data_IF_127102638408
#
_entry.id   IF_127102638408
#
_cell.length_a   1.000
_cell.length_b   1.000
_cell.length_c   1.000
_cell.angle_alpha   90.00
_cell.angle_beta   90.00
_cell.angle_gamma   90.00
#
_symmetry.space_group_name_H-M   'P 1'
#
loop_
_entity.id
_entity.type
_entity.pdbx_description
1 polymer ?
#
# COMPACT_ATOMS: atom_id res chain seq x y z
N UNK A 1 78.00 -75.95 1.09
CA UNK A 1 77.75 -76.12 2.59
C UNK A 1 77.56 -74.43 3.07
N UNK A 2 76.51 -74.30 4.09
CA UNK A 2 76.63 -73.37 5.20
C UNK A 2 75.98 -72.32 4.73
N UNK A 3 75.15 -72.07 5.34
CA UNK A 3 74.68 -71.11 6.43
C UNK A 3 75.94 -70.08 7.32
N UNK A 4 75.13 -68.85 7.93
CA UNK A 4 74.10 -68.67 8.24
C UNK A 4 73.92 -67.19 8.39
N UNK A 5 72.20 -66.85 8.20
CA UNK A 5 72.34 -65.10 9.21
C UNK A 5 72.28 -65.03 10.63
N UNK A 6 72.40 -63.72 11.39
CA UNK A 6 71.86 -63.00 11.62
C UNK A 6 71.94 -61.94 12.14
N UNK A 7 71.31 -60.48 12.65
CA UNK A 7 70.29 -60.19 12.66
C UNK A 7 70.01 -59.03 13.02
N UNK A 8 69.21 -57.66 12.69
CA UNK A 8 68.15 -56.86 13.65
C UNK A 8 68.88 -55.23 13.56
N UNK A 9 68.59 -54.34 13.06
CA UNK A 9 67.62 -53.48 13.74
C UNK A 9 66.88 -52.47 12.79
N UNK A 10 65.57 -51.90 13.44
CA UNK A 10 64.94 -50.56 12.95
C UNK A 10 64.69 -50.37 11.55
N UNK A 11 63.51 -51.03 11.21
CA UNK A 11 62.27 -49.59 11.49
C UNK A 11 61.90 -48.49 10.25
N UNK A 12 61.26 -48.82 9.64
CA UNK A 12 60.79 -47.38 8.60
C UNK A 12 61.46 -47.13 7.46
N UNK A 13 61.11 -47.77 6.25
CA UNK A 13 60.67 -46.76 4.93
C UNK A 13 60.27 -47.82 4.20
N UNK A 14 59.36 -47.37 3.52
CA UNK A 14 58.60 -48.02 2.20
C UNK A 14 57.19 -48.52 2.85
N UNK A 15 56.23 -47.94 3.73
CA UNK A 15 55.18 -47.50 3.54
C UNK A 15 55.02 -46.68 2.89
N UNK A 16 55.45 -46.15 1.76
CA UNK A 16 55.54 -45.26 1.22
C UNK A 16 54.80 -45.29 -0.45
N UNK A 17 53.57 -45.72 -0.58
CA UNK A 17 53.01 -45.41 -1.82
C UNK A 17 51.48 -45.93 -1.20
N UNK A 18 50.47 -45.50 -2.05
CA UNK A 18 48.74 -45.29 -1.40
C UNK A 18 48.15 -45.22 -0.33
N UNK A 19 49.21 -43.69 0.11
CA UNK A 19 47.89 -43.19 0.83
C UNK A 19 46.80 -42.17 -0.37
N UNK A 20 46.00 -42.89 -0.49
CA UNK A 20 44.69 -42.49 -0.89
C UNK A 20 43.85 -41.30 -0.45
N UNK A 21 44.45 -40.35 -0.50
CA UNK A 21 43.67 -39.16 0.08
C UNK A 21 42.30 -39.22 -0.77
N UNK A 22 41.16 -39.47 0.15
CA UNK A 22 39.87 -39.73 -0.26
C UNK A 22 39.57 -37.49 -0.22
N UNK A 23 39.77 -37.68 -1.96
CA UNK A 23 39.23 -36.58 -2.33
C UNK A 23 37.80 -36.67 -2.75
N UNK A 24 36.70 -36.71 -1.75
CA UNK A 24 35.07 -36.95 -2.63
C UNK A 24 35.15 -36.62 -3.56
N UNK A 25 34.68 -37.55 -4.75
CA UNK A 25 34.64 -37.17 -6.44
C UNK A 25 33.35 -35.96 -5.98
N UNK A 26 33.45 -35.71 -7.41
CA UNK A 26 32.70 -34.40 -7.60
C UNK A 26 30.70 -35.44 -7.83
N UNK A 27 30.15 -34.91 -6.57
CA UNK A 27 28.91 -35.40 -6.97
C UNK A 27 27.38 -34.43 -7.15
N UNK A 28 26.18 -35.03 -7.32
CA UNK A 28 25.44 -34.28 -7.40
C UNK A 28 25.11 -33.34 -6.08
N UNK A 29 24.97 -31.96 -6.43
CA UNK A 29 25.00 -31.66 -4.54
C UNK A 29 23.03 -31.23 -4.47
N UNK A 30 22.43 -30.66 -5.56
CA UNK A 30 21.28 -30.22 -6.02
C UNK A 30 20.33 -30.58 -6.98
N UNK A 31 19.48 -30.86 -7.27
CA UNK A 31 18.31 -31.57 -7.94
C UNK A 31 17.43 -29.92 -7.94
N UNK A 32 16.73 -30.07 -9.08
CA UNK A 32 15.69 -29.11 -9.11
C UNK A 32 14.49 -29.51 -10.26
N UNK A 33 13.59 -29.86 -9.27
CA UNK A 33 12.32 -30.19 -10.15
C UNK A 33 11.26 -30.01 -10.94
N UNK A 34 11.87 -28.18 -10.93
CA UNK A 34 10.77 -27.49 -12.07
C UNK A 34 11.56 -27.23 -13.41
N UNK A 35 13.03 -27.20 -13.33
CA UNK A 35 13.88 -27.65 -14.26
C UNK A 35 14.58 -29.23 -15.12
N UNK A 36 14.33 -30.19 -14.14
CA UNK A 36 14.93 -31.37 -14.77
C UNK A 36 16.32 -31.19 -14.89
N UNK A 37 16.84 -30.07 -14.07
CA UNK A 37 18.59 -30.41 -14.03
C UNK A 37 18.89 -30.59 -12.56
N UNK A 38 20.04 -30.76 -12.25
CA UNK A 38 20.80 -30.99 -11.62
C UNK A 38 22.32 -30.19 -11.34
N UNK A 39 22.49 -29.54 -10.21
CA UNK A 39 23.66 -28.91 -9.67
C UNK A 39 25.07 -29.56 -9.48
N UNK A 40 26.31 -29.85 -9.47
CA UNK A 40 27.31 -29.82 -9.42
C UNK A 40 28.46 -29.04 -8.76
N UNK A 41 28.72 -28.84 -7.78
CA UNK A 41 29.89 -28.41 -7.39
C UNK A 41 31.09 -27.85 -8.37
N UNK A 42 32.11 -26.72 -8.71
CA UNK A 42 32.82 -26.05 -9.38
C UNK A 42 34.18 -26.54 -8.72
N UNK A 43 35.31 -27.08 -9.50
CA UNK A 43 36.53 -27.40 -8.70
C UNK A 43 37.82 -27.61 -9.80
N UNK A 44 38.98 -27.02 -9.76
CA UNK A 44 40.29 -27.66 -10.27
C UNK A 44 40.20 -29.22 -10.24
N UNK A 45 40.12 -29.71 -8.47
CA UNK A 45 40.62 -30.95 -8.23
C UNK A 45 39.66 -32.37 -8.48
N UNK A 46 38.68 -31.67 -8.80
CA UNK A 46 37.31 -32.61 -9.51
C UNK A 46 36.88 -32.87 -10.75
N UNK A 47 38.06 -32.05 -11.38
CA UNK A 47 38.02 -32.60 -13.01
C UNK A 47 36.92 -31.91 -13.39
N UNK A 48 35.65 -31.18 -12.97
CA UNK A 48 34.45 -30.33 -13.78
C UNK A 48 34.85 -29.38 -14.18
N UNK A 49 34.86 -29.41 -15.17
CA UNK A 49 35.32 -28.16 -16.09
C UNK A 49 33.54 -27.09 -17.29
N UNK A 50 34.08 -25.79 -17.43
CA UNK A 50 33.06 -25.42 -18.43
C UNK A 50 32.55 -26.16 -19.60
N UNK A 51 33.57 -26.85 -20.21
CA UNK A 51 33.36 -27.44 -21.40
C UNK A 51 33.30 -28.68 -21.61
N UNK A 52 33.35 -29.63 -20.31
CA UNK A 52 33.91 -30.99 -20.22
C UNK A 52 32.41 -31.46 -20.03
N UNK A 53 31.96 -32.73 -20.71
CA UNK A 53 30.80 -33.20 -20.46
C UNK A 53 31.00 -34.71 -19.33
N UNK A 54 30.30 -35.04 -18.70
CA UNK A 54 30.14 -36.09 -17.66
C UNK A 54 28.94 -37.05 -17.64
N UNK A 55 29.23 -37.60 -16.47
CA UNK A 55 28.43 -38.76 -16.26
C UNK A 55 28.02 -39.16 -14.87
N UNK A 56 26.83 -39.33 -14.85
CA UNK A 56 26.50 -39.87 -13.50
C UNK A 56 26.09 -41.62 -13.55
N UNK A 57 26.85 -42.54 -12.46
CA UNK A 57 26.29 -43.53 -12.85
C UNK A 57 25.24 -44.01 -11.83
N UNK A 58 24.06 -44.12 -12.27
CA UNK A 58 22.74 -44.24 -12.05
C UNK A 58 22.56 -45.71 -11.57
N UNK A 59 21.95 -46.00 -10.53
CA UNK A 59 21.40 -47.64 -9.83
C UNK A 59 20.80 -48.40 -11.36
N UNK A 60 21.25 -48.09 -12.39
CA UNK A 60 20.52 -49.07 -13.29
C UNK A 60 20.91 -47.92 -15.04
N UNK A 61 22.16 -47.80 -14.65
CA UNK A 61 22.74 -47.29 -15.89
C UNK A 61 23.31 -45.64 -16.08
N UNK A 62 24.19 -45.08 -16.74
CA UNK A 62 24.98 -43.90 -17.02
C UNK A 62 24.09 -43.02 -17.89
N UNK A 63 24.29 -41.79 -17.05
CA UNK A 63 23.07 -40.58 -17.42
C UNK A 63 24.01 -39.56 -17.65
N UNK A 64 24.07 -38.98 -19.02
CA UNK A 64 24.87 -38.16 -20.03
C UNK A 64 24.78 -36.44 -19.12
N UNK A 65 25.06 -35.71 -18.86
CA UNK A 65 24.86 -34.95 -18.29
C UNK A 65 26.12 -33.71 -18.69
N UNK A 66 26.06 -32.63 -19.34
CA UNK A 66 26.67 -31.17 -19.77
C UNK A 66 26.72 -30.19 -19.48
N UNK A 67 27.65 -29.16 -19.49
CA UNK A 67 27.52 -27.89 -19.04
C UNK A 67 26.52 -27.10 -19.59
N UNK A 68 25.24 -26.24 -18.54
CA UNK A 68 24.60 -25.65 -19.92
C UNK A 68 24.39 -24.03 -18.79
N UNK A 69 24.22 -24.23 -17.51
CA UNK A 69 24.49 -22.69 -16.87
C UNK A 69 25.52 -23.18 -15.51
N UNK A 70 26.22 -21.47 -15.42
CA UNK A 70 26.61 -21.75 -14.52
C UNK A 70 26.43 -20.17 -13.10
N UNK A 71 26.18 -21.09 -11.84
CA UNK A 71 25.29 -20.23 -10.93
C UNK A 71 26.40 -19.91 -9.90
N UNK A 72 27.10 -18.80 -9.51
CA UNK A 72 28.35 -18.92 -8.51
C UNK A 72 29.66 -19.95 -8.93
N UNK A 73 29.76 -20.79 -7.63
CA UNK A 73 30.60 -21.95 -7.66
C UNK A 73 30.26 -23.31 -7.94
N UNK A 74 28.94 -23.33 -8.82
CA UNK A 74 27.79 -24.11 -9.19
C UNK A 74 28.00 -24.20 -10.48
N UNK A 75 27.73 -25.81 -11.00
CA UNK A 75 27.16 -26.18 -12.27
C UNK A 75 26.01 -26.76 -12.70
N UNK A 76 25.19 -26.21 -13.15
CA UNK A 76 23.79 -26.53 -13.48
C UNK A 76 23.58 -27.25 -14.86
N UNK A 77 23.16 -28.92 -14.53
CA UNK A 77 23.20 -29.65 -16.12
C UNK A 77 22.04 -28.87 -16.93
N UNK A 78 22.00 -29.58 -18.30
CA UNK A 78 20.81 -29.45 -19.37
C UNK A 78 19.69 -29.86 -18.60
N UNK A 79 18.66 -29.44 -18.91
CA UNK A 79 17.06 -30.38 -18.65
C UNK A 79 17.12 -31.71 -19.27
N UNK A 80 17.45 -32.67 -18.00
CA UNK A 80 17.27 -34.08 -18.41
C UNK A 80 15.85 -34.61 -18.86
N UNK A 81 15.68 -35.78 -19.34
CA UNK A 81 14.62 -36.16 -19.47
C UNK A 81 14.03 -36.55 -18.16
N UNK A 82 12.74 -36.42 -17.99
CA UNK A 82 11.87 -36.72 -16.51
C UNK A 82 12.83 -38.09 -16.09
N UNK A 83 12.52 -39.63 -17.14
CA UNK A 83 13.24 -40.77 -16.74
C UNK A 83 14.96 -40.66 -16.34
N UNK A 84 15.66 -39.86 -17.01
CA UNK A 84 17.04 -39.62 -16.65
C UNK A 84 17.04 -38.51 -15.57
N UNK A 85 16.15 -37.70 -15.24
CA UNK A 85 16.91 -36.73 -14.10
C UNK A 85 16.14 -37.80 -12.79
N UNK A 86 14.96 -39.10 -12.93
CA UNK A 86 14.28 -39.58 -11.86
C UNK A 86 15.85 -40.39 -11.77
N UNK A 87 16.45 -40.99 -12.10
CA UNK A 87 17.19 -41.92 -11.71
C UNK A 87 18.71 -41.30 -11.41
N UNK A 88 18.87 -39.97 -11.22
CA UNK A 88 20.03 -39.08 -10.71
C UNK A 88 19.56 -39.37 -8.93
N UNK A 89 20.22 -39.29 -8.24
CA UNK A 89 19.98 -38.69 -6.61
C UNK A 89 21.32 -37.35 -6.28
N UNK A 90 20.53 -36.65 -4.83
CA UNK A 90 21.28 -36.23 -4.16
C UNK A 90 23.08 -37.18 -4.08
N UNK A 91 23.86 -36.88 -3.85
CA UNK A 91 25.25 -37.31 -3.33
C UNK A 91 25.84 -38.47 -4.54
N UNK A 92 25.16 -38.56 -5.96
CA UNK A 92 25.66 -39.46 -6.29
C UNK A 92 26.97 -39.11 -7.62
N UNK A 93 28.25 -39.74 -7.56
CA UNK A 93 29.63 -39.48 -8.25
C UNK A 93 28.84 -38.93 -9.59
N UNK A 94 29.81 -38.06 -10.01
CA UNK A 94 29.94 -37.23 -11.60
C UNK A 94 31.54 -38.30 -11.53
N UNK A 95 31.21 -38.41 -13.08
CA UNK A 95 32.38 -38.68 -13.42
C UNK A 95 32.70 -37.97 -15.13
N UNK A 96 34.50 -37.32 -15.67
CA UNK A 96 33.86 -36.88 -16.88
C UNK A 96 33.53 -38.01 -17.72
N UNK A 97 32.95 -37.94 -18.79
CA UNK A 97 32.31 -38.59 -19.91
C UNK A 97 33.33 -38.60 -21.15
N UNK A 98 33.66 -40.29 -21.93
CA UNK A 98 34.12 -39.96 -22.90
C UNK A 98 33.44 -40.11 -24.25
N UNK A 99 32.96 -39.30 -24.83
CA UNK A 99 31.94 -39.45 -25.79
C UNK A 99 32.90 -38.67 -27.09
N UNK A 100 32.53 -39.33 -28.63
CA UNK A 100 32.71 -39.07 -29.88
C UNK A 100 32.08 -37.25 -29.78
N UNK A 101 32.74 -36.99 -30.86
CA UNK A 101 31.91 -35.28 -31.07
C UNK A 101 30.90 -35.40 -31.86
N UNK A 102 30.68 -36.14 -32.38
CA UNK A 102 28.60 -36.07 -33.04
C UNK A 102 27.83 -36.60 -31.61
N UNK A 103 27.88 -37.41 -30.87
CA UNK A 103 27.57 -37.53 -29.30
C UNK A 103 27.18 -36.17 -28.69
N UNK A 104 28.11 -35.80 -28.20
CA UNK A 104 28.70 -34.31 -27.77
C UNK A 104 28.03 -33.41 -28.47
N UNK A 105 28.12 -33.17 -29.66
CA UNK A 105 27.23 -31.80 -30.48
C UNK A 105 25.63 -32.07 -30.54
N UNK A 106 25.44 -33.57 -30.81
CA UNK A 106 24.03 -33.76 -30.56
C UNK A 106 23.08 -33.57 -29.09
N UNK A 107 23.58 -34.04 -27.76
CA UNK A 107 23.50 -33.80 -26.61
C UNK A 107 23.27 -32.02 -26.38
N UNK A 108 23.98 -31.54 -26.71
CA UNK A 108 24.26 -29.98 -26.52
C UNK A 108 22.92 -29.20 -27.23
N UNK A 109 22.91 -29.93 -28.44
CA UNK A 109 21.80 -29.63 -29.41
C UNK A 109 20.26 -29.46 -28.67
N UNK A 110 20.24 -31.26 -28.04
CA UNK A 110 19.03 -31.46 -27.31
C UNK A 110 18.87 -30.16 -26.65
N UNK A 111 19.73 -30.30 -25.08
CA UNK A 111 19.38 -28.86 -24.07
C UNK A 111 19.33 -27.92 -24.51
N UNK A 112 19.69 -27.04 -25.76
CA UNK A 112 19.83 -25.55 -25.75
C UNK A 112 18.10 -25.33 -26.87
N UNK A 113 17.44 -26.68 -27.24
CA UNK A 113 15.98 -27.07 -27.39
C UNK A 113 15.07 -26.95 -26.19
N UNK A 114 15.60 -27.71 -25.76
CA UNK A 114 14.76 -27.66 -24.38
C UNK A 114 14.97 -26.88 -23.51
N UNK A 115 15.80 -25.58 -23.39
CA UNK A 115 15.75 -24.26 -22.97
C UNK A 115 15.13 -23.72 -23.30
N UNK A 116 14.62 -23.37 -24.42
CA UNK A 116 14.13 -22.61 -25.57
C UNK A 116 13.05 -22.80 -24.95
N UNK A 117 12.12 -24.54 -25.25
CA UNK A 117 10.99 -24.90 -24.88
C UNK A 117 10.79 -24.05 -23.36
N UNK A 118 11.91 -24.21 -22.18
CA UNK A 118 11.33 -23.74 -20.96
C UNK A 118 10.86 -22.15 -21.10
N UNK A 119 11.99 -21.64 -21.38
CA UNK A 119 11.78 -19.88 -21.64
C UNK A 119 10.72 -19.65 -22.11
N UNK A 120 9.93 -20.35 -23.44
CA UNK A 120 8.79 -20.00 -23.93
C UNK A 120 7.71 -20.34 -22.61
N UNK A 121 7.86 -21.50 -22.33
CA UNK A 121 6.88 -21.60 -21.31
C UNK A 121 6.84 -20.80 -19.82
N UNK A 122 7.99 -20.11 -19.48
CA UNK A 122 8.50 -19.15 -18.29
C UNK A 122 7.88 -17.97 -19.00
N UNK A 123 7.98 -17.52 -20.21
CA UNK A 123 7.56 -16.23 -20.91
C UNK A 123 5.60 -16.27 -20.78
N UNK A 124 5.15 -17.58 -21.45
CA UNK A 124 3.44 -17.80 -21.50
C UNK A 124 2.98 -17.60 -20.08
N UNK A 125 3.89 -18.30 -19.08
CA UNK A 125 3.36 -18.56 -17.34
C UNK A 125 3.19 -16.76 -17.25
N UNK A 126 4.47 -16.14 -17.51
CA UNK A 126 4.64 -14.85 -16.73
C UNK A 126 3.78 -13.75 -17.73
N UNK A 127 3.82 -13.78 -19.18
CA UNK A 127 2.45 -12.86 -19.91
C UNK A 127 0.93 -13.25 -19.35
N UNK A 128 0.47 -14.38 -19.23
CA UNK A 128 -0.70 -15.12 -18.12
C UNK A 128 -0.89 -14.44 -17.29
N UNK A 129 0.20 -14.25 -15.85
CA UNK A 129 0.37 -13.71 -14.96
C UNK A 129 -0.08 -12.08 -15.13
N UNK A 130 0.85 -11.89 -15.84
CA UNK A 130 0.53 -9.87 -16.30
C UNK A 130 -0.48 -9.66 -16.64
N UNK A 131 -1.40 -10.31 -17.58
CA UNK A 131 -2.93 -10.45 -17.86
C UNK A 131 -4.11 -10.30 -16.80
N UNK A 132 -3.59 -11.61 -15.98
CA UNK A 132 -4.56 -11.47 -14.67
C UNK A 132 -4.31 -10.44 -14.41
N UNK A 133 -3.13 -9.64 -13.82
CA UNK A 133 -2.86 -8.87 -12.70
C UNK A 133 -3.35 -7.68 -13.54
N UNK A 134 -3.47 -7.20 -14.74
CA UNK A 134 -3.79 -6.05 -15.70
C UNK A 134 -5.37 -6.02 -15.14
N UNK A 135 -6.36 -7.43 -15.66
CA UNK A 135 -7.70 -7.39 -15.21
C UNK A 135 -8.09 -7.00 -14.07
N UNK A 136 -7.77 -7.58 -13.09
CA UNK A 136 -7.70 -7.22 -11.82
C UNK A 136 -7.55 -5.72 -11.42
N UNK A 137 -6.05 -5.14 -11.73
CA UNK A 137 -6.47 -3.49 -11.67
C UNK A 137 -7.35 -3.11 -12.73
N UNK A 138 -8.12 -3.21 -13.65
CA UNK A 138 -8.85 -2.93 -14.22
C UNK A 138 -10.43 -2.97 -13.10
N UNK A 139 -10.45 -3.82 -13.18
CA UNK A 139 -11.95 -3.74 -12.08
C UNK A 139 -11.76 -3.43 -11.15
N UNK A 140 -10.56 -3.12 -10.52
CA UNK A 140 -10.10 -1.80 -9.77
C UNK A 140 -10.14 -0.58 -9.66
N UNK A 141 -9.65 -0.44 -10.86
CA UNK A 141 -10.01 1.45 -11.21
C UNK A 141 -11.73 1.32 -11.72
N UNK A 142 -12.45 0.63 -12.46
CA UNK A 142 -13.35 1.01 -13.05
C UNK A 142 -14.41 0.73 -10.98
N UNK A 143 -14.29 0.30 -10.43
CA UNK A 143 -14.95 0.76 -9.29
C UNK A 143 -14.74 1.65 -8.38
N UNK A 144 -13.52 2.07 -8.22
CA UNK A 144 -12.72 3.62 -8.01
C UNK A 144 -13.52 5.08 -8.73
N UNK A 145 -14.08 4.20 -10.27
CA UNK A 145 -14.03 5.63 -11.01
C UNK A 145 -15.69 5.73 -10.47
N UNK A 146 -16.29 4.27 -10.39
CA UNK A 146 -18.05 4.61 -9.90
C UNK A 146 -17.51 5.26 -8.83
N UNK A 147 -16.80 4.80 -8.02
CA UNK A 147 -17.23 5.50 -6.44
C UNK A 147 -16.64 7.34 -6.52
N UNK A 148 -15.88 7.69 -7.52
CA UNK A 148 -15.51 8.94 -7.46
C UNK A 148 -16.81 9.74 -7.98
N UNK A 149 -17.16 9.28 -8.98
CA UNK A 149 -18.63 9.65 -9.48
C UNK A 149 -19.83 9.86 -8.58
N UNK A 150 -20.22 8.68 -7.67
CA UNK A 150 -20.89 8.60 -7.01
C UNK A 150 -20.21 10.05 -5.50
N UNK A 151 -19.18 10.30 -5.51
CA UNK A 151 -18.26 11.25 -4.52
C UNK A 151 -18.68 12.78 -5.21
N UNK A 152 -18.37 12.84 -6.80
CA UNK A 152 -19.00 14.55 -7.80
C UNK A 152 -20.46 14.35 -7.27
N UNK A 153 -21.45 13.59 -7.51
CA UNK A 153 -22.76 14.04 -6.90
C UNK A 153 -22.88 14.57 -5.80
N UNK A 154 -22.70 13.52 -4.52
CA UNK A 154 -22.29 13.92 -3.65
C UNK A 154 -21.78 15.39 -3.17
N UNK A 155 -20.70 15.95 -3.41
CA UNK A 155 -20.25 17.00 -3.44
C UNK A 155 -21.04 18.10 -4.29
N UNK A 156 -21.57 17.97 -5.38
CA UNK A 156 -22.28 19.18 -6.33
C UNK A 156 -23.73 19.50 -5.06
N UNK A 157 -24.77 18.04 -4.75
CA UNK A 157 -25.43 18.29 -3.53
C UNK A 157 -25.27 18.84 -2.25
N UNK A 158 -23.92 19.00 -1.98
CA UNK A 158 -23.51 19.60 -0.87
C UNK A 158 -23.29 20.73 -1.40
N UNK A 159 -22.78 20.90 -2.49
CA UNK A 159 -22.40 22.75 -2.61
C UNK A 159 -23.59 23.34 -3.10
N UNK A 160 -24.74 22.68 -3.47
CA UNK A 160 -26.07 23.39 -3.56
C UNK A 160 -26.76 23.40 -1.99
N UNK A 161 -26.65 23.08 -1.28
CA UNK A 161 -26.83 22.45 -0.01
C UNK A 161 -26.23 24.02 1.08
N UNK A 162 -24.98 24.15 0.65
CA UNK A 162 -24.42 25.00 1.33
C UNK A 162 -24.58 26.48 0.81
N UNK A 163 -24.84 26.55 -0.48
CA UNK A 163 -25.26 27.89 -1.05
C UNK A 163 -26.67 28.16 -0.62
N UNK A 164 -27.65 26.99 -0.37
CA UNK A 164 -28.88 27.37 0.35
C UNK A 164 -28.41 27.57 1.85
N UNK A 165 -27.82 27.60 2.09
CA UNK A 165 -27.10 27.66 3.83
C UNK A 165 -26.66 29.11 3.90
N UNK A 166 -26.21 29.54 2.89
CA UNK A 166 -25.27 31.10 2.53
C UNK A 166 -26.48 31.53 2.25
N UNK A 167 -27.24 31.94 1.83
CA UNK A 167 -28.56 32.35 1.29
C UNK A 167 -29.11 32.58 2.56
N UNK A 168 -29.53 31.57 3.01
CA UNK A 168 -30.18 31.41 4.68
C UNK A 168 -29.26 32.54 5.60
N UNK A 169 -28.05 32.13 5.70
CA UNK A 169 -27.10 32.84 6.69
C UNK A 169 -27.19 34.23 6.24
N UNK A 170 -27.10 35.16 4.84
CA UNK A 170 -27.32 36.53 4.85
C UNK A 170 -28.09 36.95 4.69
N UNK A 171 -29.56 36.59 4.28
CA UNK A 171 -30.89 36.68 4.87
C UNK A 171 -30.73 37.32 6.35
N UNK A 172 -30.48 36.23 6.85
CA UNK A 172 -30.25 36.47 8.66
C UNK A 172 -29.57 37.25 9.07
N UNK A 173 -28.31 37.49 8.37
CA UNK A 173 -27.79 38.88 9.06
C UNK A 173 -28.24 39.96 8.49
N UNK A 174 -28.85 40.32 7.30
CA UNK A 174 -29.36 41.57 7.00
C UNK A 174 -30.66 41.57 8.04
N UNK A 175 -31.28 40.42 7.85
CA UNK A 175 -32.85 40.64 8.33
C UNK A 175 -32.33 40.96 10.25
N UNK A 176 -31.83 39.98 11.43
CA UNK A 176 -31.70 40.22 12.46
C UNK A 176 -30.58 41.66 12.58
N UNK A 177 -30.37 42.13 11.74
CA UNK A 177 -29.21 43.25 12.40
C UNK A 177 -29.88 44.59 12.01
N UNK A 178 -31.24 44.21 11.11
CA UNK A 178 -32.39 45.62 11.32
C UNK A 178 -33.09 45.39 12.39
N UNK A 179 -33.52 43.82 13.47
CA UNK A 179 -33.99 43.84 13.76
C UNK A 179 -33.61 44.22 15.06
N UNK A 180 -32.28 44.02 15.31
CA UNK A 180 -31.47 44.29 16.60
C UNK A 180 -31.18 45.96 16.79
N UNK A 181 -31.11 46.64 15.75
CA UNK A 181 -31.10 48.32 15.56
C UNK A 181 -32.06 48.93 16.28
N UNK A 182 -33.24 48.15 15.23
CA UNK A 182 -34.59 48.46 15.71
C UNK A 182 -35.22 48.41 17.27
N UNK A 183 -34.64 47.09 17.62
CA UNK A 183 -34.12 46.83 19.25
C UNK A 183 -33.73 47.81 20.61
N UNK A 184 -32.46 48.01 20.13
CA UNK A 184 -31.32 48.93 20.65
C UNK A 184 -32.25 49.99 20.53
N UNK A 185 -32.22 51.23 19.78
CA UNK A 185 -32.82 52.38 19.52
C UNK A 185 -34.29 51.91 20.01
N UNK A 186 -35.09 50.88 20.53
CA UNK A 186 -36.60 50.93 21.43
C UNK A 186 -35.70 51.00 22.58
N UNK A 187 -34.79 50.29 22.99
CA UNK A 187 -34.26 50.48 24.40
C UNK A 187 -33.77 51.43 24.86
N UNK A 188 -33.03 52.29 23.90
CA UNK A 188 -32.67 53.87 24.18
C UNK A 188 -34.29 54.89 24.71
N UNK A 189 -34.96 54.92 23.71
CA UNK A 189 -36.62 55.06 23.96
C UNK A 189 -36.63 54.99 24.95
N UNK A 190 -36.65 54.00 25.28
CA UNK A 190 -37.62 53.45 26.98
C UNK A 190 -36.99 53.76 27.80
N UNK A 191 -35.35 53.70 28.07
CA UNK A 191 -34.34 53.85 29.13
C UNK A 191 -34.47 55.53 29.33
N UNK A 192 -34.75 56.29 28.49
CA UNK A 192 -34.76 58.15 28.36
C UNK A 192 -35.98 58.21 29.16
N UNK A 193 -37.06 58.13 28.83
CA UNK A 193 -38.32 57.88 29.17
C UNK A 193 -38.28 57.75 30.35
N UNK A 194 -37.82 56.45 30.91
CA UNK A 194 -37.99 55.65 32.16
C UNK A 194 -37.33 56.46 33.27
N UNK A 195 -35.94 57.13 32.58
CA UNK A 195 -35.31 57.90 33.42
C UNK A 195 -35.40 59.44 33.87
N UNK A 196 -36.88 59.97 32.83
CA UNK A 196 -37.31 61.12 32.71
C UNK A 196 -38.15 60.44 34.28
N UNK A 197 -39.02 59.78 34.00
CA UNK A 197 -40.20 59.54 34.96
C UNK A 197 -39.69 59.26 36.10
N UNK A 198 -38.34 58.69 36.27
CA UNK A 198 -37.75 58.28 37.60
C UNK A 198 -37.05 59.78 38.33
N UNK A 199 -36.42 60.62 37.71
CA UNK A 199 -36.51 62.39 37.91
C UNK A 199 -37.98 62.85 38.47
N UNK A 200 -39.18 62.70 37.70
CA UNK A 200 -40.03 63.28 38.04
C UNK A 200 -40.37 62.77 39.52
N UNK A 201 -40.31 61.21 39.77
CA UNK A 201 -40.91 60.70 41.12
C UNK A 201 -39.89 61.45 42.17
N UNK A 202 -38.67 61.29 41.63
CA UNK A 202 -37.06 61.57 42.80
C UNK A 202 -37.49 63.24 43.56
N UNK A 203 -37.98 64.05 42.48
CA UNK A 203 -38.44 65.51 42.53
C UNK A 203 -39.48 65.84 43.28
N UNK A 204 -40.84 64.55 43.58
CA UNK A 204 -41.66 64.49 44.15
C UNK A 204 -41.53 65.34 45.69
N UNK A 205 -42.30 66.55 46.31
CA UNK A 205 -42.13 66.66 47.78
C UNK A 205 -42.84 65.44 48.65
N UNK A 206 -42.21 64.91 49.43
CA UNK A 206 -42.69 64.14 50.25
C UNK A 206 -44.13 64.40 51.08
N UNK A 207 -44.93 64.18 50.86
CA UNK A 207 -46.03 64.32 50.92
C UNK A 207 -47.39 64.28 50.17
N UNK A 208 -46.57 64.38 48.27
CA UNK A 208 -47.50 63.81 47.14
C UNK A 208 -48.12 62.86 47.36
N UNK A 209 -49.47 63.18 46.40
CA UNK A 209 -50.47 61.97 46.34
C UNK A 209 -49.96 60.36 46.09
N UNK A 210 -50.10 59.62 47.07
CA UNK A 210 -49.85 58.26 47.04
C UNK A 210 -50.20 57.49 45.52
N UNK A 211 -51.09 57.91 45.21
CA UNK A 211 -51.65 57.90 44.17
C UNK A 211 -50.51 57.61 42.48
N UNK A 212 -50.54 58.95 42.79
CA UNK A 212 -49.49 59.75 41.25
C UNK A 212 -47.82 58.78 41.37
N UNK A 213 -47.50 58.52 42.98
CA UNK A 213 -46.30 57.88 42.70
C UNK A 213 -46.46 56.79 42.77
N UNK A 214 -47.48 55.66 42.70
CA UNK A 214 -47.70 54.73 42.35
C UNK A 214 -47.79 54.90 41.03
N UNK A 215 -48.48 55.36 40.76
CA UNK A 215 -48.69 55.38 39.11
C UNK A 215 -47.59 55.42 38.20
N UNK A 216 -46.53 55.92 38.90
CA UNK A 216 -44.95 56.53 37.96
C UNK A 216 -44.40 55.42 38.47
N UNK A 217 -44.13 54.48 39.39
CA UNK A 217 -43.83 53.79 40.00
C UNK A 217 -44.04 52.05 39.18
N UNK A 218 -45.24 52.10 39.20
CA UNK A 218 -45.81 51.27 38.27
C UNK A 218 -45.50 51.05 36.70
N UNK A 219 -45.47 52.51 35.68
CA UNK A 219 -44.89 52.25 34.75
C UNK A 219 -43.50 52.58 34.20
N UNK A 220 -42.26 53.01 35.26
CA UNK A 220 -40.66 52.54 35.34
C UNK A 220 -40.97 50.92 35.21
N UNK A 221 -41.64 49.95 36.42
CA UNK A 221 -41.62 48.78 36.35
C UNK A 221 -42.18 48.02 34.84
N UNK A 222 -43.32 48.82 34.00
CA UNK A 222 -43.49 48.40 32.83
C UNK A 222 -42.38 48.65 32.26
N UNK A 223 -41.24 50.06 31.80
CA UNK A 223 -40.66 49.93 31.08
C UNK A 223 -39.91 49.07 30.81
N UNK A 224 -39.30 49.06 32.34
CA UNK A 224 -38.17 47.94 32.71
C UNK A 224 -38.25 46.60 32.05
N UNK A 225 -39.97 46.22 32.19
CA UNK A 225 -40.22 44.93 31.67
C UNK A 225 -39.68 44.73 30.13
N UNK A 226 -40.55 45.86 29.44
CA UNK A 226 -40.45 46.18 27.90
C UNK A 226 -38.96 46.38 27.84
N UNK A 227 -38.25 46.67 28.35
CA UNK A 227 -36.91 47.20 27.72
C UNK A 227 -35.84 45.59 27.90
N UNK A 228 -36.56 44.75 28.87
CA UNK A 228 -36.35 43.16 29.25
C UNK A 228 -36.58 42.08 28.19
N UNK A 229 -37.43 42.84 27.34
CA UNK A 229 -38.64 42.15 26.40
C UNK A 229 -37.42 42.08 25.45
N UNK A 230 -36.84 43.32 24.93
CA UNK A 230 -36.24 43.96 23.47
C UNK A 230 -35.06 43.36 24.20
N UNK A 231 -34.27 43.06 25.05
CA UNK A 231 -32.93 42.60 25.59
C UNK A 231 -32.78 41.47 24.81
N UNK A 232 -33.82 40.48 25.57
CA UNK A 232 -33.87 38.91 25.17
C UNK A 232 -34.57 38.35 23.83
N UNK A 233 -35.13 39.46 22.91
CA UNK A 233 -35.43 39.32 21.85
C UNK A 233 -33.33 39.82 20.46
N UNK A 234 -32.72 40.50 21.29
CA UNK A 234 -31.53 41.03 20.68
C UNK A 234 -31.07 39.80 21.05
N UNK A 235 -30.90 38.83 22.04
CA UNK A 235 -30.42 37.56 22.73
C UNK A 235 -30.53 36.52 21.25
N UNK A 236 -32.05 36.28 21.34
CA UNK A 236 -32.57 35.18 20.19
C UNK A 236 -32.41 36.03 18.67
N UNK A 237 -32.01 36.98 18.35
CA UNK A 237 -31.52 37.11 17.16
C UNK A 237 -30.01 36.78 17.10
N UNK A 238 -29.47 37.19 17.70
CA UNK A 238 -27.96 36.76 18.10
C UNK A 238 -27.85 35.18 17.83
N UNK A 239 -28.58 34.35 18.70
CA UNK A 239 -28.28 33.01 18.84
C UNK A 239 -28.88 32.37 17.18
N UNK A 240 -30.11 32.98 16.43
CA UNK A 240 -30.04 32.54 15.37
C UNK A 240 -29.40 32.78 14.25
N UNK A 241 -28.54 33.70 14.56
CA UNK A 241 -27.21 34.29 13.29
C UNK A 241 -25.92 33.01 13.27
N UNK A 242 -25.61 32.94 15.02
CA UNK A 242 -24.89 31.75 15.33
C UNK A 242 -24.85 30.62 15.01
N UNK A 243 -26.45 30.05 14.91
CA UNK A 243 -26.32 28.55 14.56
C UNK A 243 -26.45 28.76 12.89
N UNK A 244 -26.92 29.52 12.03
CA UNK A 244 -27.23 30.03 10.73
C UNK A 244 -25.28 29.50 10.24
N UNK A 245 -24.52 30.65 11.53
CA UNK A 245 -23.36 30.47 11.05
C UNK A 245 -22.50 28.92 10.60
N UNK A 246 -23.03 28.48 12.25
CA UNK A 246 -22.39 26.93 12.67
C UNK A 246 -23.06 25.53 11.38
N UNK A 247 -24.05 26.03 11.08
CA UNK A 247 -24.37 25.11 10.32
C UNK A 247 -23.88 25.09 8.84
N UNK A 248 -23.55 26.88 8.23
CA UNK A 248 -23.19 26.53 7.01
C UNK A 248 -21.63 26.17 7.40
N UNK A 249 -20.88 26.35 8.33
CA UNK A 249 -19.49 25.87 8.64
C UNK A 249 -19.15 24.52 8.89
N UNK A 250 -20.42 23.87 9.38
CA UNK A 250 -20.40 22.37 9.60
C UNK A 250 -20.79 21.62 7.85
N UNK A 251 -21.38 22.13 7.46
CA UNK A 251 -21.59 21.58 5.42
C UNK A 251 -20.23 22.01 4.92
N UNK A 252 -19.76 23.02 5.07
CA UNK A 252 -18.73 23.39 4.27
C UNK A 252 -17.38 22.56 4.27
N UNK A 253 -17.50 22.08 6.50
CA UNK A 253 -16.44 20.94 6.45
C UNK A 253 -16.80 19.71 6.31
N UNK A 254 -17.94 18.97 5.98
CA UNK A 254 -18.94 17.80 5.33
C UNK A 254 -17.83 18.30 3.24
N UNK A 255 -18.36 19.30 2.84
CA UNK A 255 -18.00 19.63 1.39
C UNK A 255 -16.36 19.18 1.28
N UNK A 256 -15.35 19.94 1.92
CA UNK A 256 -14.08 19.74 2.21
C UNK A 256 -13.37 18.13 2.20
N UNK A 257 -13.85 17.72 3.26
CA UNK A 257 -13.80 15.80 3.61
C UNK A 257 -14.42 15.10 2.38
N UNK A 258 -15.06 15.80 1.37
CA UNK A 258 -15.57 14.84 0.12
C UNK A 258 -14.44 14.85 -0.93
N UNK A 259 -14.23 16.12 -0.94
CA UNK A 259 -13.21 17.02 -1.81
C UNK A 259 -11.94 16.29 -1.47
N UNK A 260 -11.33 16.29 -0.39
CA UNK A 260 -10.19 15.45 0.02
C UNK A 260 -10.51 13.79 -0.52
N UNK A 261 -11.39 13.41 -0.14
CA UNK A 261 -11.44 11.99 -0.54
C UNK A 261 -11.81 11.79 -1.97
N UNK A 262 -12.84 12.24 -2.97
CA UNK A 262 -12.36 12.51 -4.00
C UNK A 262 -11.25 12.61 -4.72
N UNK A 263 -10.20 13.46 -4.33
CA UNK A 263 -8.98 13.64 -4.69
C UNK A 263 -7.84 12.52 -4.58
N UNK A 264 -8.34 11.81 -3.23
CA UNK A 264 -7.67 10.59 -2.44
C UNK A 264 -7.95 9.90 -3.87
N UNK A 265 -8.88 9.08 -4.15
CA UNK A 265 -9.28 8.58 -5.51
C UNK A 265 -8.92 8.26 -6.53
N UNK A 266 -8.90 10.17 -7.00
CA UNK A 266 -8.41 10.36 -7.76
C UNK A 266 -6.62 10.26 -8.05
N UNK A 267 -5.84 10.18 -7.26
CA UNK A 267 -4.59 9.68 -7.33
C UNK A 267 -4.75 7.97 -7.12
N UNK A 268 -5.58 7.29 -6.21
CA UNK A 268 -5.42 6.13 -6.49
C UNK A 268 -5.55 5.52 -8.00
N UNK A 269 -6.56 6.00 -8.59
CA UNK A 269 -6.85 5.61 -10.01
C UNK A 269 -5.32 6.02 -11.23
N UNK A 270 -4.86 7.13 -10.90
CA UNK A 270 -3.54 7.75 -11.60
C UNK A 270 -2.17 6.82 -11.21
N UNK A 271 -2.28 6.00 -10.06
CA UNK A 271 -1.48 4.76 -9.73
C UNK A 271 -1.51 3.79 -10.21
N UNK A 272 -2.97 3.25 -10.29
CA UNK A 272 -3.23 1.75 -11.15
C UNK A 272 -2.79 2.10 -12.16
N UNK A 273 -3.20 3.25 -13.28
CA UNK A 273 -2.98 3.22 -14.52
C UNK A 273 -1.53 3.59 -14.93
N UNK A 274 -0.19 3.81 -13.74
CA UNK A 274 0.66 3.71 -14.26
C UNK A 274 1.32 2.46 -14.30
N UNK A 275 0.62 1.67 -12.84
CA UNK A 275 1.13 -0.18 -13.04
C UNK A 275 -0.01 -0.59 -14.30
N UNK A 276 -0.52 -0.49 -15.13
CA UNK A 276 -1.32 -1.30 -15.81
C UNK A 276 -0.08 -0.62 -16.98
N UNK A 277 0.08 0.05 -17.32
CA UNK A 277 1.15 0.76 -18.46
C UNK A 277 2.64 0.15 -18.16
N UNK A 278 2.80 -0.27 -16.99
CA UNK A 278 4.35 -0.58 -16.69
C UNK A 278 4.24 -2.26 -16.83
N UNK A 279 3.07 -2.89 -16.44
CA UNK A 279 2.71 -4.26 -16.74
C UNK A 279 2.76 -4.54 -18.48
N UNK A 280 2.50 -3.67 -19.24
CA UNK A 280 2.09 -3.43 -20.68
C UNK A 280 3.05 -3.14 -21.34
N UNK A 281 3.96 -2.30 -20.67
CA UNK A 281 5.17 -1.99 -21.11
C UNK A 281 6.79 -2.96 -21.11
N UNK A 282 6.46 -3.63 -20.50
CA UNK A 282 7.09 -4.92 -20.09
C UNK A 282 7.61 -5.65 -21.44
N UNK A 283 6.78 -5.79 -22.67
CA UNK A 283 7.00 -6.57 -23.99
C UNK A 283 7.95 -5.80 -24.93
#
# INVERSE_FOLDING_TARGET
MKRAIPMLLATAVLCAALSFAFAAGPAVDVKNDTSYAVSIPLGSDNGVTRDSDFQVSADNGIVLIYPYEIFEKRFWSQPLSGDAYAKIRVGMEVRPAILDKASHDRLRAEGRARRAELREMQEDVRMQADRKAIEELKEKRDRLLDRRDALDDRIAATEKGMADEEGRMNWLLDSEDSAIERSLQSIQDLGDKRDELQSQRDAMPRGSSRGDAGRISAEIKRLNDRISSERDSIRHAKDRKRQARSFYLERKQEWQKLITERNSIQNEIRSIDRKMQSLSGKR
#
